data_IF_876369384803
#
_entry.id   IF_876369384803
#
_cell.length_a   1.000
_cell.length_b   1.000
_cell.length_c   1.000
_cell.angle_alpha   90.00
_cell.angle_beta   90.00
_cell.angle_gamma   90.00
#
_symmetry.space_group_name_H-M   'P 1'
#
loop_
_entity.id
_entity.type
_entity.pdbx_description
1 polymer ?
#
# COMPACT_ATOMS: atom_id res chain seq x y z
N UNK A 1 -7.74 -19.61 -20.48
CA UNK A 1 -6.31 -19.77 -20.42
C UNK A 1 -5.98 -19.04 -21.12
N UNK A 2 -6.23 -17.93 -21.90
CA UNK A 2 -5.40 -16.68 -22.56
C UNK A 2 -5.23 -15.40 -21.53
N UNK A 3 -5.93 -14.87 -20.95
CA UNK A 3 -6.65 -14.38 -20.13
C UNK A 3 -4.87 -14.21 -18.85
N UNK A 4 -4.45 -15.44 -18.50
CA UNK A 4 -3.54 -15.75 -17.21
C UNK A 4 -2.38 -15.40 -17.97
N UNK A 5 -1.99 -15.26 -19.16
CA UNK A 5 -0.38 -14.60 -19.14
C UNK A 5 -0.05 -13.16 -19.92
N UNK A 6 -1.35 -12.29 -19.28
CA UNK A 6 -1.33 -10.72 -19.81
C UNK A 6 -0.29 -10.38 -19.05
N UNK A 7 0.06 -10.28 -17.69
CA UNK A 7 1.35 -10.09 -17.04
C UNK A 7 2.70 -10.30 -18.03
N UNK A 8 2.51 -11.46 -17.93
CA UNK A 8 4.15 -12.10 -18.16
C UNK A 8 4.45 -11.78 -19.85
N UNK A 9 3.50 -11.32 -20.90
CA UNK A 9 3.39 -11.33 -22.23
C UNK A 9 3.60 -9.60 -21.82
N UNK A 10 2.97 -8.59 -21.25
CA UNK A 10 3.05 -7.38 -21.05
C UNK A 10 4.66 -7.30 -20.69
N UNK A 11 5.09 -8.11 -19.81
CA UNK A 11 6.38 -7.72 -19.61
C UNK A 11 7.01 -7.91 -20.36
N UNK A 12 7.09 -9.20 -20.96
CA UNK A 12 8.06 -9.40 -22.59
C UNK A 12 8.07 -8.16 -23.51
N UNK A 13 6.80 -7.36 -23.40
CA UNK A 13 6.79 -6.81 -24.76
C UNK A 13 7.29 -5.35 -24.02
N UNK A 14 7.47 -5.35 -22.61
CA UNK A 14 8.55 -3.96 -22.49
C UNK A 14 7.20 -2.71 -22.34
N UNK A 15 6.23 -3.27 -22.16
CA UNK A 15 4.96 -2.35 -21.52
C UNK A 15 4.94 -2.02 -20.24
N UNK A 16 4.25 -0.45 -20.34
CA UNK A 16 3.19 -0.42 -19.04
C UNK A 16 2.14 -1.00 -18.68
N UNK A 17 2.23 -1.24 -17.60
CA UNK A 17 1.01 -2.85 -17.70
C UNK A 17 0.41 -2.43 -16.00
N UNK A 18 -0.94 -3.03 -15.80
CA UNK A 18 -1.07 -3.45 -14.71
C UNK A 18 -2.35 -4.29 -14.74
N UNK A 19 -2.27 -5.61 -13.70
CA UNK A 19 -3.63 -6.21 -13.34
C UNK A 19 -3.93 -5.94 -11.92
N UNK A 20 -5.02 -6.05 -11.92
CA UNK A 20 -5.79 -6.33 -10.13
C UNK A 20 -6.91 -6.74 -10.04
N UNK A 21 -7.32 -6.86 -8.90
CA UNK A 21 -8.59 -7.84 -8.22
C UNK A 21 -9.00 -7.51 -6.90
N UNK A 22 -10.10 -6.83 -7.40
CA UNK A 22 -10.90 -5.89 -6.24
C UNK A 22 -11.62 -6.69 -5.06
N UNK A 23 -11.74 -7.24 -3.91
CA UNK A 23 -12.24 -8.16 -3.38
C UNK A 23 -14.04 -8.23 -4.10
N UNK A 24 -14.34 -9.75 -4.14
CA UNK A 24 -15.52 -9.91 -4.97
C UNK A 24 -15.74 -9.58 -6.22
N UNK A 25 -15.11 -9.28 -6.96
CA UNK A 25 -15.26 -8.53 -8.37
C UNK A 25 -14.10 -9.26 -9.40
N UNK A 26 -14.26 -8.72 -10.78
CA UNK A 26 -13.54 -9.75 -11.74
C UNK A 26 -12.15 -9.23 -12.05
N UNK A 27 -11.14 -9.50 -12.19
CA UNK A 27 -9.81 -8.85 -12.37
C UNK A 27 -9.64 -8.03 -13.86
N UNK A 28 -9.04 -6.85 -14.00
CA UNK A 28 -9.13 -5.78 -14.12
C UNK A 28 -7.26 -6.17 -15.23
N UNK A 29 -7.21 -5.70 -16.15
CA UNK A 29 -5.83 -6.08 -16.82
C UNK A 29 -6.10 -4.72 -18.25
N UNK A 30 -4.71 -4.23 -17.74
CA UNK A 30 -4.00 -3.11 -18.83
C UNK A 30 -3.25 -2.43 -19.36
N UNK A 31 -2.27 -2.42 -20.67
CA UNK A 31 -1.44 -2.00 -20.77
C UNK A 31 -1.58 -1.29 -22.01
N UNK A 32 -0.27 -0.14 -21.62
CA UNK A 32 -0.16 1.00 -23.32
C UNK A 32 1.70 0.85 -22.83
N UNK A 33 1.86 1.82 -24.08
CA UNK A 33 3.67 2.41 -24.01
C UNK A 33 3.29 3.39 -23.14
N UNK A 34 5.16 3.69 -22.78
CA UNK A 34 5.58 4.64 -21.55
C UNK A 34 4.95 5.57 -22.14
N UNK A 35 4.96 5.51 -23.31
CA UNK A 35 4.66 7.64 -24.06
C UNK A 35 3.38 7.80 -23.88
N UNK A 36 2.24 6.92 -22.94
CA UNK A 36 1.07 7.25 -23.02
C UNK A 36 0.79 7.15 -21.73
N UNK A 37 1.58 6.77 -20.81
CA UNK A 37 1.09 7.33 -19.54
C UNK A 37 0.94 8.50 -18.80
N UNK A 38 0.15 8.52 -18.31
CA UNK A 38 -0.49 10.30 -18.08
C UNK A 38 -0.04 10.41 -16.67
N UNK A 39 0.50 11.48 -16.81
CA UNK A 39 0.89 12.14 -15.12
C UNK A 39 -0.41 13.23 -14.59
N UNK A 40 -0.66 12.81 -13.41
CA UNK A 40 -1.76 12.84 -12.50
C UNK A 40 -3.17 11.57 -12.28
N UNK A 41 -3.79 12.15 -11.80
CA UNK A 41 -5.44 11.52 -11.53
C UNK A 41 -5.72 10.98 -12.58
N UNK A 42 -6.04 10.26 -13.86
CA UNK A 42 -6.83 10.40 -14.47
C UNK A 42 -7.76 8.58 -14.73
N UNK A 43 -8.54 8.54 -16.13
CA UNK A 43 -9.76 7.20 -15.58
C UNK A 43 -8.23 6.44 -16.23
N UNK A 44 -8.29 5.15 -15.66
CA UNK A 44 -7.29 4.29 -15.36
C UNK A 44 -6.58 3.58 -14.36
N UNK A 45 -5.87 2.71 -14.14
CA UNK A 45 -5.15 2.50 -12.79
C UNK A 45 -3.82 3.43 -12.47
N UNK A 46 -4.42 3.91 -11.52
CA UNK A 46 -3.72 5.13 -10.65
C UNK A 46 -2.64 4.82 -9.68
N UNK A 47 -1.54 5.54 -9.87
CA UNK A 47 -0.23 4.67 -8.92
C UNK A 47 0.37 6.17 -8.63
N UNK A 48 0.59 6.31 -6.84
CA UNK A 48 1.33 7.15 -6.04
C UNK A 48 2.38 6.34 -5.21
N UNK A 49 3.28 7.01 -5.64
CA UNK A 49 4.40 6.79 -4.66
C UNK A 49 4.29 7.25 -2.96
N UNK A 50 5.26 6.44 -2.07
CA UNK A 50 5.12 7.33 -0.88
C UNK A 50 5.61 8.29 -0.90
N UNK A 51 6.27 9.36 -1.61
CA UNK A 51 6.88 9.98 -1.39
C UNK A 51 5.73 11.47 -1.84
N UNK A 52 5.46 12.22 -0.93
CA UNK A 52 4.44 13.48 -1.19
C UNK A 52 4.43 14.08 -2.14
N UNK A 53 5.99 14.33 -2.67
CA UNK A 53 6.03 15.39 -3.67
C UNK A 53 6.56 14.63 -5.46
N UNK A 54 6.52 13.18 -5.00
CA UNK A 54 6.73 12.24 -6.50
C UNK A 54 5.15 12.46 -7.05
N UNK A 55 5.21 12.42 -8.28
CA UNK A 55 4.29 12.20 -9.41
C UNK A 55 3.40 11.20 -8.91
N UNK A 56 1.83 11.45 -9.17
CA UNK A 56 1.07 10.22 -10.31
C UNK A 56 1.22 9.92 -11.20
N UNK A 57 1.51 8.47 -11.60
CA UNK A 57 0.98 8.18 -12.47
C UNK A 57 -0.11 7.53 -12.92
N UNK A 58 -1.06 7.41 -13.92
CA UNK A 58 -1.98 6.61 -14.62
C UNK A 58 -1.60 6.04 -15.61
N UNK A 59 -1.77 4.69 -15.49
CA UNK A 59 -1.97 3.64 -17.04
C UNK A 59 -3.19 3.66 -17.41
N UNK A 60 -3.73 4.54 -18.75
CA UNK A 60 -4.78 4.68 -19.22
C UNK A 60 -5.67 2.56 -19.50
N UNK A 61 -6.95 2.79 -19.29
CA UNK A 61 -7.40 1.68 -19.93
C UNK A 61 -7.34 1.26 -21.26
N UNK A 62 -7.16 -0.04 -21.51
CA UNK A 62 -7.13 -0.39 -22.84
C UNK A 62 -5.58 -1.94 -22.61
N UNK A 63 -5.74 -2.03 -23.67
CA UNK A 63 -4.48 -2.89 -24.17
C UNK A 63 -3.83 -2.73 -25.34
N UNK A 64 -2.52 -2.67 -25.41
CA UNK A 64 -1.54 -1.91 -26.54
C UNK A 64 -0.68 -2.93 -27.07
N UNK A 65 -1.14 -2.23 -28.66
CA UNK A 65 -0.40 -3.61 -29.60
C UNK A 65 0.79 -3.33 -29.59
N UNK A 66 2.11 -3.72 -29.97
CA UNK A 66 3.14 -4.14 -30.49
C UNK A 66 4.43 -4.31 -29.30
N UNK A 67 5.60 -3.61 -29.11
CA UNK A 67 7.04 -4.27 -28.33
C UNK A 67 7.43 -2.93 -28.38
N UNK A 68 7.65 -2.47 -27.21
CA UNK A 68 8.60 -1.71 -26.99
C UNK A 68 10.16 -1.78 -26.27
N UNK A 69 11.04 -1.11 -26.41
CA UNK A 69 12.70 -1.28 -25.18
C UNK A 69 12.30 -0.80 -24.02
N UNK A 70 12.15 -1.63 -22.73
CA UNK A 70 11.63 -0.67 -21.91
C UNK A 70 12.81 -0.67 -21.21
N UNK A 71 13.18 0.78 -20.65
CA UNK A 71 13.97 1.59 -19.79
C UNK A 71 13.58 1.71 -18.48
N UNK A 72 13.77 0.99 -17.53
CA UNK A 72 13.85 1.44 -15.99
C UNK A 72 14.44 2.72 -15.27
N UNK A 73 13.48 3.80 -15.08
CA UNK A 73 14.18 5.31 -15.36
C UNK A 73 14.40 5.33 -13.14
N UNK A 74 13.91 3.94 -12.72
CA UNK A 74 14.00 4.19 -10.90
C UNK A 74 14.64 3.25 -10.26
N UNK A 75 16.03 3.63 -10.36
CA UNK A 75 17.22 2.39 -10.24
C UNK A 75 17.28 2.41 -8.73
N UNK A 76 16.81 2.99 -7.44
CA UNK A 76 16.53 2.74 -6.21
C UNK A 76 16.25 1.18 -5.89
N UNK A 77 16.34 0.36 -6.60
CA UNK A 77 16.59 -1.25 -5.92
C UNK A 77 17.66 -1.41 -4.84
N UNK A 78 16.36 -1.85 -3.30
CA UNK A 78 17.13 -2.57 -2.58
C UNK A 78 17.28 -4.14 -2.83
N UNK A 79 18.80 -3.82 -3.06
CA UNK A 79 19.62 -5.18 -3.89
C UNK A 79 19.69 -5.82 -1.86
N UNK A 80 19.90 -5.81 -1.12
CA UNK A 80 20.45 -6.11 0.24
C UNK A 80 19.37 -6.13 1.34
N UNK A 81 19.50 -7.49 2.07
CA UNK A 81 18.03 -7.01 2.70
C UNK A 81 18.10 -6.00 4.34
N UNK A 82 17.19 -5.40 4.96
CA UNK A 82 18.09 -4.44 6.50
C UNK A 82 18.42 -5.46 7.04
N UNK A 83 19.58 -5.11 7.87
CA UNK A 83 20.42 -5.68 8.53
C UNK A 83 19.39 -5.71 9.77
N UNK A 84 19.47 -6.46 10.86
CA UNK A 84 19.09 -6.84 12.23
C UNK A 84 19.06 -5.77 13.29
N UNK A 85 20.88 -5.68 13.08
CA UNK A 85 21.29 -4.70 13.86
C UNK A 85 21.12 -3.66 13.58
N UNK A 86 21.08 -2.94 12.04
CA UNK A 86 20.77 -1.60 11.60
C UNK A 86 19.24 -1.28 12.20
N UNK A 87 18.25 -2.20 12.05
CA UNK A 87 16.76 -2.10 12.56
C UNK A 87 16.75 -1.89 13.70
N UNK A 88 17.10 -2.40 15.11
CA UNK A 88 17.14 -2.76 16.27
C UNK A 88 17.98 -1.11 16.59
N UNK A 89 18.60 -0.70 16.01
CA UNK A 89 19.53 0.35 16.60
C UNK A 89 18.60 1.80 16.16
N UNK A 90 18.22 1.67 14.89
CA UNK A 90 17.38 2.50 14.32
C UNK A 90 15.85 2.71 14.64
N UNK A 91 15.32 1.42 15.52
CA UNK A 91 14.13 1.76 16.11
C UNK A 91 13.96 1.81 17.28
N UNK A 92 15.25 1.66 18.06
CA UNK A 92 15.61 1.97 19.44
C UNK A 92 15.72 3.37 19.10
N UNK A 93 15.88 4.15 18.66
CA UNK A 93 16.46 5.99 18.74
C UNK A 93 14.93 6.49 18.37
N UNK A 94 13.79 5.35 17.48
CA UNK A 94 12.81 6.52 17.04
C UNK A 94 11.94 5.90 18.37
N UNK A 95 11.73 5.04 19.02
CA UNK A 95 10.83 5.08 20.32
C UNK A 95 11.53 5.73 21.53
N UNK A 96 12.92 6.12 21.48
CA UNK A 96 13.05 6.97 22.62
C UNK A 96 12.62 8.18 22.11
N UNK A 97 12.15 8.46 20.62
CA UNK A 97 12.16 10.11 20.59
C UNK A 97 10.63 9.83 21.02
N UNK A 98 9.64 9.03 20.71
CA UNK A 98 8.56 8.70 20.77
C UNK A 98 7.86 8.76 22.50
N UNK A 99 9.01 8.62 22.58
CA UNK A 99 8.81 8.07 24.99
C UNK A 99 8.61 9.77 25.27
N UNK A 100 9.39 10.62 24.33
CA UNK A 100 9.24 12.04 24.83
C UNK A 100 8.25 12.74 24.43
N UNK A 101 7.71 12.00 23.40
CA UNK A 101 6.36 12.82 22.63
C UNK A 101 5.04 11.58 22.26
N UNK A 102 4.88 11.38 23.74
CA UNK A 102 3.57 10.06 23.53
C UNK A 102 2.56 10.24 22.46
N UNK A 103 2.12 11.43 22.10
CA UNK A 103 1.18 11.68 21.07
C UNK A 103 1.35 11.11 19.74
N UNK A 104 2.46 11.21 19.36
CA UNK A 104 3.16 10.66 18.15
C UNK A 104 3.56 9.36 17.80
N UNK A 105 3.17 8.72 16.39
CA UNK A 105 3.57 7.65 15.88
C UNK A 105 4.55 7.40 14.94
N UNK A 106 4.95 6.92 14.72
CA UNK A 106 5.99 6.95 13.34
C UNK A 106 6.15 5.59 12.67
N UNK A 107 5.82 5.36 11.10
CA UNK A 107 5.73 3.88 10.79
C UNK A 107 7.18 3.12 10.51
N UNK A 108 7.79 2.28 11.22
CA UNK A 108 9.19 1.93 10.48
C UNK A 108 9.55 0.82 9.96
N UNK A 109 10.13 1.04 8.42
CA UNK A 109 9.77 -0.53 7.70
C UNK A 109 11.04 -1.32 7.68
N UNK A 110 11.18 -2.12 6.97
CA UNK A 110 12.71 -2.75 6.50
C UNK A 110 12.55 -3.64 5.14
N UNK A 111 13.26 -3.77 4.61
CA UNK A 111 13.08 -4.92 3.38
C UNK A 111 14.16 -6.15 3.39
N UNK A 112 13.28 -6.79 2.91
CA UNK A 112 13.75 -8.44 2.93
C UNK A 112 14.09 -8.86 1.15
N UNK A 113 14.85 -9.37 0.81
CA UNK A 113 15.39 -9.83 -0.49
C UNK A 113 15.58 -11.13 -0.41
N UNK A 114 14.66 -11.82 -1.42
CA UNK A 114 14.70 -13.04 -2.18
C UNK A 114 15.00 -12.97 -3.59
N UNK A 115 15.21 -14.23 -4.36
CA UNK A 115 14.49 -14.63 -5.62
C UNK A 115 13.56 -15.42 -6.11
N UNK A 116 13.03 -15.08 -7.51
CA UNK A 116 11.90 -15.89 -7.80
C UNK A 116 12.18 -16.47 -9.16
N UNK A 117 11.75 -18.12 -9.57
CA UNK A 117 11.69 -18.67 -10.56
C UNK A 117 9.95 -18.61 -11.27
N UNK A 118 9.11 -18.10 -10.39
CA UNK A 118 7.44 -18.21 -10.86
C UNK A 118 7.64 -16.95 -11.58
N UNK A 119 6.61 -16.90 -12.49
CA UNK A 119 5.95 -16.05 -13.13
C UNK A 119 5.30 -15.03 -12.79
N UNK A 120 4.76 -13.73 -13.22
CA UNK A 120 4.35 -12.48 -12.66
C UNK A 120 2.77 -13.30 -12.37
N UNK A 121 2.19 -14.14 -13.24
CA UNK A 121 0.96 -14.82 -13.32
C UNK A 121 0.54 -15.71 -12.42
N UNK A 122 1.69 -16.28 -12.53
CA UNK A 122 1.93 -17.97 -10.95
C UNK A 122 1.20 -16.52 -9.76
N UNK A 123 2.46 -15.87 -9.78
CA UNK A 123 2.46 -15.60 -8.70
C UNK A 123 0.81 -14.48 -8.16
N UNK A 124 0.73 -13.81 -8.99
CA UNK A 124 -1.05 -12.55 -9.19
C UNK A 124 -2.04 -13.99 -8.29
N UNK A 125 -1.84 -15.09 -9.53
CA UNK A 125 -2.95 -15.49 -9.08
C UNK A 125 -3.04 -16.64 -7.75
N UNK A 126 -1.59 -17.13 -7.65
CA UNK A 126 -1.44 -17.28 -6.58
C UNK A 126 -1.75 -16.34 -4.85
N UNK A 127 -1.80 -15.41 -5.12
CA UNK A 127 -2.05 -14.00 -4.55
C UNK A 127 -3.63 -14.19 -4.24
N UNK A 128 -4.17 -14.30 -5.24
CA UNK A 128 -5.57 -13.62 -5.54
C UNK A 128 -6.54 -14.97 -5.03
N UNK A 129 -5.96 -16.43 -5.12
CA UNK A 129 -6.60 -17.57 -4.85
C UNK A 129 -5.87 -17.29 -2.74
N UNK A 130 -4.73 -17.37 -2.38
CA UNK A 130 -4.62 -17.01 -1.11
C UNK A 130 -5.40 -16.35 0.06
N UNK A 131 -5.39 -15.06 -0.93
CA UNK A 131 -5.75 -13.41 0.17
C UNK A 131 -7.16 -13.11 -0.55
N UNK A 132 -8.23 -14.03 -0.83
CA UNK A 132 -9.63 -13.65 -1.50
C UNK A 132 -10.06 -12.31 -0.86
N UNK A 133 -10.05 -12.03 0.31
CA UNK A 133 -10.61 -10.89 0.64
C UNK A 133 -9.53 -9.55 0.81
N UNK A 134 -8.24 -9.70 -0.03
CA UNK A 134 -7.39 -8.15 -0.29
C UNK A 134 -7.53 -7.95 -1.42
N UNK A 135 -7.12 -6.66 -2.02
CA UNK A 135 -6.91 -6.09 -3.13
C UNK A 135 -5.50 -6.51 -3.79
N UNK A 136 -5.67 -7.76 -4.90
CA UNK A 136 -4.11 -8.04 -5.44
C UNK A 136 -4.16 -7.11 -6.50
N UNK A 137 -2.73 -6.46 -6.79
CA UNK A 137 -2.37 -5.88 -7.67
C UNK A 137 -0.71 -5.91 -8.23
N UNK A 138 -0.46 -6.00 -9.68
CA UNK A 138 0.59 -6.04 -10.45
C UNK A 138 0.61 -4.82 -11.36
N UNK A 139 2.00 -3.78 -11.06
CA UNK A 139 1.70 -2.87 -11.92
C UNK A 139 3.76 -2.77 -12.17
N UNK A 140 3.58 -1.95 -13.62
CA UNK A 140 4.97 -1.45 -14.37
C UNK A 140 5.15 -0.37 -15.18
N UNK A 141 5.84 0.50 -14.96
CA UNK A 141 6.12 1.76 -15.31
C UNK A 141 7.84 1.94 -15.27
N UNK A 142 8.14 3.11 -16.54
CA UNK A 142 9.50 3.28 -16.09
C UNK A 142 10.25 3.84 -14.72
N UNK A 143 8.91 4.72 -14.07
CA UNK A 143 9.31 5.56 -12.81
C UNK A 143 8.97 5.00 -11.75
N UNK A 144 7.92 4.11 -11.76
CA UNK A 144 8.10 3.35 -10.38
C UNK A 144 8.70 1.41 -10.28
N UNK A 145 9.19 1.15 -11.79
CA UNK A 145 9.52 -0.46 -11.77
C UNK A 145 8.33 -1.53 -11.50
N UNK A 146 8.55 -2.73 -11.71
CA UNK A 146 7.40 -3.67 -11.01
C UNK A 146 7.33 -3.76 -9.99
N UNK A 147 6.06 -3.76 -9.30
CA UNK A 147 5.43 -3.95 -8.34
C UNK A 147 3.90 -4.82 -8.17
N UNK A 148 4.02 -5.90 -7.05
CA UNK A 148 3.20 -6.98 -6.76
C UNK A 148 2.61 -7.04 -5.63
N UNK A 149 1.51 -7.17 -4.97
CA UNK A 149 1.39 -7.41 -3.48
C UNK A 149 -0.14 -7.27 -3.54
N UNK A 150 -0.78 -7.57 -2.24
CA UNK A 150 -1.64 -8.27 -1.81
C UNK A 150 -2.38 -7.39 -0.91
N UNK A 151 -3.26 -6.24 -0.81
CA UNK A 151 -3.02 -4.84 0.26
C UNK A 151 -4.67 -5.42 0.77
N UNK A 152 -4.87 -5.53 2.48
CA UNK A 152 -5.86 -5.11 2.86
C UNK A 152 -6.33 -3.83 3.24
N UNK A 153 -5.67 -2.56 2.67
CA UNK A 153 -6.29 -1.36 3.25
C UNK A 153 -6.86 -0.52 1.83
N UNK A 154 -8.29 -0.16 2.31
CA UNK A 154 -8.86 0.43 1.32
C UNK A 154 -8.39 2.16 1.87
N UNK A 155 -7.67 2.62 0.46
CA UNK A 155 -7.60 4.15 0.86
C UNK A 155 -8.63 5.13 0.97
N UNK A 156 -9.45 4.61 -0.59
CA UNK A 156 -10.82 5.37 -0.70
C UNK A 156 -11.46 4.70 -1.56
N UNK A 157 -12.84 4.45 -1.31
CA UNK A 157 -13.85 3.92 -2.68
C UNK A 157 -14.72 5.34 -2.83
N UNK A 158 -14.97 6.07 -4.16
CA UNK A 158 -16.18 6.33 -4.33
C UNK A 158 -16.66 6.38 -5.29
N UNK A 159 -18.26 7.36 -5.80
CA UNK A 159 -18.50 7.43 -6.54
C UNK A 159 -19.47 8.53 -6.64
N UNK A 160 -19.43 9.91 -7.58
CA UNK A 160 -20.14 10.94 -6.62
C UNK A 160 -19.63 11.47 -5.78
N UNK A 161 -20.99 11.55 -5.03
CA UNK A 161 -20.96 11.95 -3.93
C UNK A 161 -20.56 11.33 -2.49
N UNK A 162 -20.38 9.75 -2.91
CA UNK A 162 -20.63 8.68 -1.80
C UNK A 162 -19.01 8.47 -1.49
N UNK A 163 -18.48 8.59 -0.51
CA UNK A 163 -16.94 8.42 -0.45
C UNK A 163 -16.93 6.96 0.85
N UNK A 164 -15.95 6.28 0.88
CA UNK A 164 -15.56 5.09 1.92
C UNK A 164 -14.11 4.95 2.12
N UNK A 165 -13.69 5.03 3.39
CA UNK A 165 -12.50 4.74 3.42
C UNK A 165 -12.07 3.66 4.95
N UNK A 166 -11.14 2.95 5.42
CA UNK A 166 -10.96 2.47 6.32
C UNK A 166 -9.70 3.23 7.04
N UNK A 167 -9.52 3.28 8.88
CA UNK A 167 -8.89 3.05 9.32
C UNK A 167 -7.97 1.77 10.08
N UNK A 168 -7.17 0.99 9.77
CA UNK A 168 -5.92 -0.10 10.02
C UNK A 168 -4.95 -0.38 10.45
N UNK A 169 -5.12 -0.37 12.08
CA UNK A 169 -3.99 -0.31 12.56
C UNK A 169 -4.01 -1.48 14.01
N UNK A 170 -2.92 -1.56 14.68
CA UNK A 170 -3.23 -2.36 15.84
C UNK A 170 -2.83 -3.97 14.74
N UNK A 171 -1.66 -4.73 15.72
CA UNK A 171 -1.39 -5.83 15.08
C UNK A 171 -1.10 -6.84 16.02
N UNK A 172 -2.01 -7.71 16.11
CA UNK A 172 -1.54 -9.16 16.82
C UNK A 172 -1.58 -10.30 15.53
N UNK A 173 -1.46 -11.43 16.23
CA UNK A 173 -1.33 -12.96 15.82
C UNK A 173 -3.33 -13.22 15.55
N UNK A 174 -3.18 -13.90 14.22
CA UNK A 174 -4.90 -13.90 13.86
C UNK A 174 -5.00 -15.46 15.25
N UNK A 175 -4.17 -15.90 15.13
CA UNK A 175 -4.66 -17.35 15.64
C UNK A 175 -4.58 -16.97 17.68
N UNK A 176 -4.48 -15.84 17.98
CA UNK A 176 -4.23 -15.41 19.41
C UNK A 176 -5.37 -15.00 19.58
N UNK A 177 -6.29 -15.52 20.45
CA UNK A 177 -7.05 -15.15 21.35
C UNK A 177 -6.71 -13.71 22.37
N UNK A 178 -7.99 -13.29 22.85
CA UNK A 178 -7.65 -12.28 23.95
C UNK A 178 -8.09 -10.91 23.67
N UNK A 179 -8.14 -10.07 24.84
CA UNK A 179 -8.06 -7.83 24.43
C UNK A 179 -6.74 -7.65 23.59
N UNK A 180 -7.21 -6.51 22.76
CA UNK A 180 -6.14 -5.77 22.28
C UNK A 180 -5.43 -4.94 23.21
N UNK A 181 -4.17 -4.92 23.20
CA UNK A 181 -3.39 -3.85 24.15
C UNK A 181 -3.55 -2.32 23.70
N UNK A 182 -3.79 -1.73 24.69
CA UNK A 182 -3.72 -0.29 24.77
C UNK A 182 -3.17 0.35 23.94
N UNK A 183 -1.40 0.14 23.44
CA UNK A 183 -0.78 0.00 22.47
C UNK A 183 -1.50 0.14 21.04
N UNK A 184 -2.39 -1.16 20.79
CA UNK A 184 -2.71 -1.59 19.88
C UNK A 184 -4.28 -0.24 19.44
N UNK A 185 -4.61 -0.13 20.66
CA UNK A 185 -6.26 0.91 20.32
C UNK A 185 -5.12 2.26 20.81
N UNK A 186 -4.77 2.81 20.36
CA UNK A 186 -3.88 4.42 20.87
C UNK A 186 -3.39 4.32 19.40
N UNK A 187 -2.59 3.49 18.64
CA UNK A 187 -2.13 3.29 17.51
C UNK A 187 -3.30 3.57 16.08
N UNK A 188 -4.35 2.40 16.65
CA UNK A 188 -5.76 2.65 15.72
C UNK A 188 -6.70 3.89 15.98
N UNK A 189 -6.62 4.62 17.01
CA UNK A 189 -7.02 5.73 17.50
C UNK A 189 -6.57 7.21 16.64
N UNK A 190 -5.21 6.46 16.36
CA UNK A 190 -4.61 7.98 15.70
C UNK A 190 -4.80 7.95 14.63
N UNK A 191 -5.04 6.54 14.15
CA UNK A 191 -5.36 6.46 12.30
C UNK A 191 -6.51 7.34 11.93
N UNK A 192 -7.96 6.81 12.89
CA UNK A 192 -9.02 6.76 12.66
C UNK A 192 -9.22 8.45 12.93
N UNK A 193 -8.56 9.16 14.06
CA UNK A 193 -8.95 10.33 14.46
C UNK A 193 -8.63 11.37 13.04
N UNK A 194 -6.97 10.56 12.32
CA UNK A 194 -6.87 11.49 11.31
C UNK A 194 -7.83 11.63 10.31
N UNK A 195 -8.94 10.46 10.08
CA UNK A 195 -9.52 10.59 9.18
C UNK A 195 -10.36 10.91 9.29
N UNK A 196 -11.53 11.40 11.05
CA UNK A 196 -12.37 12.13 11.38
C UNK A 196 -12.11 13.43 10.68
N UNK A 197 -10.97 14.00 10.79
CA UNK A 197 -10.15 15.36 11.16
C UNK A 197 -10.39 16.29 9.68
N UNK A 198 -10.11 14.99 8.84
CA UNK A 198 -10.18 15.09 7.14
C UNK A 198 -11.52 15.28 6.65
N UNK A 199 -12.20 14.07 6.92
CA UNK A 199 -13.80 14.44 6.67
C UNK A 199 -14.25 15.26 7.54
N UNK A 200 -13.84 16.05 8.31
CA UNK A 200 -14.96 17.01 8.94
C UNK A 200 -14.21 18.40 8.63
N UNK A 201 -13.39 18.86 8.35
CA UNK A 201 -12.24 19.75 7.42
C UNK A 201 -13.38 19.91 5.87
N UNK A 202 -13.18 18.86 5.36
CA UNK A 202 -13.91 18.57 4.19
C UNK A 202 -15.53 18.73 4.13
N UNK A 203 -16.04 19.38 5.11
CA UNK A 203 -17.48 19.24 5.80
C UNK A 203 -18.57 18.15 5.26
N UNK A 204 -17.95 17.07 5.20
CA UNK A 204 -18.62 15.61 5.16
C UNK A 204 -19.28 15.55 5.36
N UNK A 205 -20.82 15.18 4.99
CA UNK A 205 -22.41 14.91 5.95
C UNK A 205 -22.77 13.60 6.20
N UNK A 206 -23.54 13.12 6.58
CA UNK A 206 -23.43 11.32 7.55
C UNK A 206 -22.73 10.70 7.11
N UNK A 207 -21.72 11.07 8.25
CA UNK A 207 -20.51 9.61 8.39
C UNK A 207 -21.39 9.31 9.36
N UNK A 208 -20.60 8.01 8.77
CA UNK A 208 -21.03 6.51 9.35
C UNK A 208 -19.51 5.59 9.87
N UNK A 209 -19.60 5.72 11.03
CA UNK A 209 -18.46 4.40 11.54
C UNK A 209 -18.50 3.30 12.03
N UNK A 210 -17.61 2.28 12.21
CA UNK A 210 -18.22 0.69 12.51
C UNK A 210 -16.60 0.43 12.58
N UNK A 211 -16.59 -0.11 13.98
CA UNK A 211 -15.25 -1.04 14.46
C UNK A 211 -15.42 -2.35 14.48
N UNK A 212 -14.37 -3.03 13.89
CA UNK A 212 -14.43 -3.95 13.68
C UNK A 212 -12.77 -4.84 13.51
N UNK A 213 -12.71 -6.15 13.28
CA UNK A 213 -11.62 -6.98 13.33
C UNK A 213 -11.27 -7.18 11.84
N UNK A 214 -10.31 -6.64 11.41
CA UNK A 214 -9.80 -7.49 9.72
C UNK A 214 -8.75 -8.76 10.02
N UNK A 215 -8.85 -9.79 9.29
CA UNK A 215 -7.79 -10.61 9.47
C UNK A 215 -6.72 -10.69 7.75
N UNK A 216 -5.95 -10.38 8.09
CA UNK A 216 -4.64 -10.37 6.85
C UNK A 216 -3.66 -10.95 6.90
N UNK A 217 -3.80 -12.44 6.65
CA UNK A 217 -2.83 -13.60 6.56
C UNK A 217 -2.43 -14.03 7.63
N UNK A 218 -1.85 -14.21 8.69
CA UNK A 218 -1.28 -14.44 9.64
C UNK A 218 -1.19 -13.89 10.92
N UNK A 219 -1.80 -12.63 10.40
CA UNK A 219 -2.19 -11.37 11.19
C UNK A 219 -3.67 -11.06 11.74
N UNK A 220 -4.44 -10.81 12.54
CA UNK A 220 -5.18 -9.23 12.66
C UNK A 220 -5.27 -7.89 13.16
N UNK A 221 -5.83 -7.45 12.66
CA UNK A 221 -5.59 -5.73 12.59
C UNK A 221 -7.14 -5.08 13.27
N UNK A 222 -7.04 -4.34 13.67
CA UNK A 222 -7.84 -2.99 14.40
C UNK A 222 -8.85 -2.38 13.25
N UNK A 223 -9.86 -2.38 12.75
CA UNK A 223 -10.54 -1.26 11.63
C UNK A 223 -11.34 -0.50 12.51
N UNK A 224 -11.75 0.82 11.65
CA UNK A 224 -12.50 1.11 11.38
C UNK A 224 -12.62 1.36 10.08
N UNK A 225 -14.40 1.38 9.68
CA UNK A 225 -15.19 1.79 8.39
C UNK A 225 -15.29 3.33 8.41
N UNK A 226 -15.10 3.96 7.25
CA UNK A 226 -15.88 5.20 7.55
C UNK A 226 -16.75 5.39 5.99
N UNK A 227 -18.14 6.00 6.38
CA UNK A 227 -18.93 6.03 5.00
C UNK A 227 -19.09 7.64 5.35
N UNK A 228 -19.16 8.25 4.17
CA UNK A 228 -19.58 9.97 4.01
C UNK A 228 -20.13 10.01 2.52
N UNK A 229 -20.96 11.12 2.81
CA UNK A 229 -21.43 12.01 1.96
C UNK A 229 -20.46 13.37 1.68
N UNK A 230 -19.58 13.30 0.61
CA UNK A 230 -18.94 14.30 -0.09
C UNK A 230 -19.65 15.84 -0.35
N UNK A 231 -19.32 17.01 0.15
CA UNK A 231 -20.30 18.02 -0.47
C UNK A 231 -19.88 18.32 -2.55
N UNK A 232 -20.52 19.03 -3.09
CA UNK A 232 -20.66 18.88 -4.35
C UNK A 232 -19.29 19.62 -4.79
N UNK A 233 -18.39 20.51 -4.01
CA UNK A 233 -17.52 21.61 -4.55
C UNK A 233 -16.48 20.88 -3.73
N UNK A 234 -16.17 19.53 -3.41
CA UNK A 234 -15.47 19.01 -3.21
C UNK A 234 -15.01 17.25 -3.81
N UNK A 235 -13.79 17.35 -4.46
CA UNK A 235 -13.16 16.46 -5.17
C UNK A 235 -12.84 15.25 -4.37
N UNK A 236 -13.17 13.73 -4.23
CA UNK A 236 -12.66 12.87 -3.59
C UNK A 236 -11.55 12.60 -3.89
N UNK A 237 -10.43 13.07 -5.12
CA UNK A 237 -9.40 13.07 -5.16
C UNK A 237 -8.45 13.90 -4.10
N UNK A 238 -9.07 15.29 -3.58
CA UNK A 238 -8.35 16.36 -2.81
C UNK A 238 -8.42 15.39 -1.47
N UNK A 239 -9.59 13.98 -0.77
CA UNK A 239 -9.57 13.64 0.24
C UNK A 239 -8.53 13.02 0.13
N UNK A 240 -8.42 11.76 -0.90
CA UNK A 240 -7.19 10.71 -1.29
C UNK A 240 -5.96 10.95 -1.00
N UNK A 241 -5.79 12.27 -1.71
CA UNK A 241 -4.46 13.55 -1.67
C UNK A 241 -3.83 13.57 0.03
N UNK A 242 -4.58 14.54 0.72
CA UNK A 242 -5.07 14.60 2.01
C UNK A 242 -4.16 13.10 2.70
N UNK A 243 -5.22 12.10 2.38
CA UNK A 243 -5.04 10.86 3.15
C UNK A 243 -3.62 10.15 3.38
N UNK A 244 -2.94 10.51 1.89
CA UNK A 244 -1.91 9.44 1.75
C UNK A 244 -0.32 10.79 1.81
N UNK A 245 0.28 9.62 2.30
CA UNK A 245 0.32 8.21 2.89
C UNK A 245 -0.09 8.56 4.36
N UNK A 246 -1.15 7.48 4.31
CA UNK A 246 -1.94 7.31 5.48
C UNK A 246 -1.03 7.29 6.91
N UNK A 247 -1.38 8.00 8.35
CA UNK A 247 -0.94 7.72 9.33
C UNK A 247 -0.43 5.97 9.65
N UNK A 248 -1.24 5.04 9.03
CA UNK A 248 -0.85 3.58 8.97
C UNK A 248 0.06 3.20 8.40
N UNK A 249 0.77 4.05 7.25
CA UNK A 249 2.03 4.07 6.96
C UNK A 249 2.42 4.45 7.01
N UNK A 250 2.53 5.96 7.18
CA UNK A 250 3.52 7.28 7.70
C UNK A 250 3.92 7.39 9.08
N UNK A 251 2.82 7.63 9.99
CA UNK A 251 2.84 7.99 10.98
C UNK A 251 2.19 9.28 11.43
N UNK A 252 2.76 10.06 12.56
CA UNK A 252 1.60 11.39 13.25
C UNK A 252 2.50 12.11 13.81
N UNK A 253 2.79 13.39 13.71
CA UNK A 253 1.97 13.90 12.66
C UNK A 253 2.68 13.64 11.44
N UNK A 254 1.73 13.45 10.56
CA UNK A 254 2.45 13.16 8.70
C UNK A 254 4.18 13.56 8.54
N UNK A 255 3.84 14.84 8.66
CA UNK A 255 5.70 15.40 7.98
C UNK A 255 6.72 14.98 9.02
N UNK A 256 6.24 15.11 10.41
CA UNK A 256 7.79 14.76 11.35
C UNK A 256 7.89 13.31 11.17
N UNK A 257 6.74 12.63 11.00
CA UNK A 257 7.00 10.86 10.84
C UNK A 257 7.96 10.52 9.58
N UNK A 258 7.63 11.34 7.95
CA UNK A 258 8.01 11.14 7.23
C UNK A 258 9.47 11.84 7.04
N UNK A 259 9.85 12.83 7.89
CA UNK A 259 11.15 12.59 8.22
C UNK A 259 12.22 11.79 8.86
N UNK A 260 11.39 11.46 9.61
CA UNK A 260 12.19 10.22 10.83
C UNK A 260 12.21 8.79 9.33
N UNK A 261 11.46 8.40 8.66
CA UNK A 261 11.01 7.48 7.87
C UNK A 261 12.73 7.57 6.98
N UNK A 262 12.58 8.72 6.45
CA UNK A 262 13.80 9.17 5.53
C UNK A 262 15.06 8.95 5.68
N UNK A 263 14.94 9.73 7.27
CA UNK A 263 16.63 9.52 8.19
C UNK A 263 16.95 8.56 8.60
N UNK A 264 16.36 7.66 9.15
CA UNK A 264 16.70 6.00 9.70
C UNK A 264 16.20 5.08 8.71
N UNK A 265 15.44 5.19 7.73
CA UNK A 265 15.54 3.62 6.90
C UNK A 265 16.74 3.39 5.62
N UNK A 266 16.88 2.79 5.97
CA UNK A 266 18.88 2.42 4.33
C UNK A 266 18.46 2.19 3.26
N UNK A 267 16.92 2.97 3.07
CA UNK A 267 16.51 3.04 1.40
C UNK A 267 15.16 3.29 1.08
N UNK A 268 15.03 3.90 -0.16
CA UNK A 268 13.92 4.22 -0.55
C UNK A 268 12.76 3.62 -0.52
N UNK A 269 11.65 3.73 -0.52
CA UNK A 269 10.31 3.10 -0.18
C UNK A 269 9.40 2.94 -1.61
N UNK A 270 9.66 3.70 -2.52
CA UNK A 270 9.12 3.85 -3.51
C UNK A 270 8.06 3.90 -3.54
N UNK A 271 6.84 2.89 -4.18
CA UNK A 271 5.91 2.57 -3.97
C UNK A 271 4.90 2.06 -3.05
N UNK A 272 5.72 1.61 -2.08
CA UNK A 272 5.32 1.04 -0.72
C UNK A 272 5.03 2.11 0.37
N UNK A 273 3.84 2.14 0.57
CA UNK A 273 3.28 3.05 1.83
C UNK A 273 2.51 4.27 1.16
N UNK A 274 2.80 4.56 -0.29
CA UNK A 274 1.78 5.31 -1.57
C UNK A 274 0.39 4.25 -1.38
N UNK A 275 -0.14 4.49 -2.74
CA UNK A 275 -1.30 4.07 -3.10
C UNK A 275 -1.28 3.46 -4.81
N UNK A 276 -2.33 2.63 -5.00
CA UNK A 276 -2.25 2.10 -5.96
C UNK A 276 -4.21 1.87 -6.38
N UNK A 277 -4.36 1.98 -7.79
CA UNK A 277 -6.05 1.61 -7.61
C UNK A 277 -6.50 1.68 -8.81
N UNK A 278 -8.03 1.69 -9.28
CA UNK A 278 -9.09 2.17 -10.67
C UNK A 278 -9.54 3.29 -10.06
N UNK A 279 -9.08 4.28 -11.15
CA UNK A 279 -10.43 5.47 -10.66
C UNK A 279 -10.88 4.96 -12.24
N UNK A 280 -12.41 5.97 -12.14
CA UNK A 280 -13.31 5.53 -12.72
C UNK A 280 -13.49 4.79 -13.62
N UNK A 281 -13.87 3.31 -12.86
CA UNK A 281 -13.93 2.13 -13.68
C UNK A 281 -15.02 2.22 -14.74
N UNK A 282 -14.72 1.73 -15.97
CA UNK A 282 -15.32 1.91 -17.02
C UNK A 282 -17.03 1.15 -17.14
N UNK A 283 -16.77 0.24 -16.72
CA UNK A 283 -18.09 -1.00 -15.89
C UNK A 283 -18.83 -0.55 -14.71
N UNK A 284 -18.15 -0.26 -13.42
CA UNK A 284 -18.59 -0.19 -12.59
C UNK A 284 -18.88 1.66 -11.68
N UNK A 285 -18.75 2.22 -12.66
CA UNK A 285 -18.72 3.61 -12.64
C UNK A 285 -18.48 4.59 -10.76
N UNK A 286 -17.09 3.21 -10.62
CA UNK A 286 -16.31 4.30 -9.24
C UNK A 286 -15.15 4.43 -9.00
N UNK A 287 -14.43 4.73 -8.17
CA UNK A 287 -12.73 4.64 -8.32
C UNK A 287 -13.10 3.58 -7.10
N UNK A 288 -11.95 2.95 -7.03
CA UNK A 288 -11.17 2.05 -5.77
C UNK A 288 -9.76 2.61 -5.86
N UNK A 289 -9.37 2.83 -4.67
CA UNK A 289 -7.70 2.86 -4.46
C UNK A 289 -7.34 2.59 -3.07
N UNK A 290 -6.33 1.74 -3.13
CA UNK A 290 -5.79 1.14 -2.10
C UNK A 290 -4.58 1.40 -1.29
N UNK A 291 -4.10 1.21 -0.55
CA UNK A 291 -2.94 1.65 0.27
C UNK A 291 -1.71 0.44 -0.40
N UNK A 292 -0.54 1.17 -1.01
CA UNK A 292 0.56 -0.52 -1.48
C UNK A 292 1.72 -0.72 -0.31
N UNK A 293 0.38 -1.80 0.08
CA UNK A 293 1.66 -2.52 1.43
C UNK A 293 1.01 -3.59 1.13
N UNK A 294 1.92 -5.12 1.96
CA UNK A 294 2.37 -5.83 1.89
C UNK A 294 2.63 -6.40 0.13
N UNK A 295 3.59 -5.70 -0.45
CA UNK A 295 3.70 -5.69 -1.42
C UNK A 295 5.34 -6.00 -1.64
N UNK A 296 5.84 -6.11 -2.94
CA UNK A 296 7.54 -6.04 -3.24
C UNK A 296 7.68 -5.48 -4.77
N UNK A 297 8.98 -5.18 -4.55
CA UNK A 297 9.73 -4.51 -6.20
C UNK A 297 10.58 -5.61 -6.75
N UNK A 298 10.02 -5.98 -7.99
CA UNK A 298 10.78 -7.23 -8.85
C UNK A 298 11.65 -6.88 -9.99
N UNK A 299 13.21 -6.34 -9.84
CA UNK A 299 13.96 -6.35 -10.93
C UNK A 299 13.94 -7.57 -12.28
N UNK A 300 14.75 -6.53 -13.24
CA UNK A 300 15.00 -7.40 -14.27
C UNK A 300 15.21 -8.84 -14.11
N UNK A 301 16.02 -9.05 -12.56
CA UNK A 301 17.37 -10.62 -12.28
C UNK A 301 15.91 -11.09 -11.69
N UNK A 302 14.53 -11.12 -11.45
CA UNK A 302 13.51 -11.73 -10.62
C UNK A 302 13.72 -11.76 -9.05
N UNK A 303 14.88 -10.92 -8.94
CA UNK A 303 15.14 -10.28 -7.46
C UNK A 303 14.09 -9.69 -7.14
N UNK A 304 13.44 -10.10 -5.76
CA UNK A 304 12.82 -9.54 -4.63
C UNK A 304 12.80 -8.65 -3.89
N UNK A 305 12.34 -7.15 -3.89
CA UNK A 305 12.18 -6.26 -2.36
C UNK A 305 11.13 -6.58 -2.09
N UNK A 306 11.04 -7.16 -0.60
CA UNK A 306 10.06 -6.99 -0.02
C UNK A 306 9.95 -5.97 0.94
N UNK A 307 8.68 -5.19 1.27
CA UNK A 307 8.93 -4.57 2.25
C UNK A 307 7.94 -4.82 2.82
N UNK A 308 8.36 -4.51 4.52
CA UNK A 308 7.64 -5.12 5.75
C UNK A 308 7.75 -4.00 7.00
N UNK A 309 7.22 -3.48 7.25
CA UNK A 309 6.79 -2.10 8.87
C UNK A 309 5.86 -2.31 9.51
N UNK A 310 6.07 -1.85 10.92
CA UNK A 310 5.20 -1.52 12.02
C UNK A 310 5.33 -0.38 12.41
N UNK A 311 3.70 0.16 13.33
CA UNK A 311 3.85 1.27 13.86
C UNK A 311 4.14 1.46 15.27
N UNK A 312 5.81 1.80 15.25
CA UNK A 312 6.77 2.23 16.34
C UNK A 312 5.33 3.53 16.89
N UNK A 313 5.44 3.27 18.65
CA UNK A 313 4.64 3.78 19.89
C UNK A 313 5.84 4.16 20.63
N UNK A 314 5.35 4.70 22.01
CA UNK A 314 6.25 4.82 23.21
C UNK A 314 6.33 3.53 23.90
N UNK A 315 5.69 2.66 24.22
CA UNK A 315 5.58 1.56 24.42
C UNK A 315 5.51 0.25 23.75
N UNK A 316 6.86 0.42 22.73
CA UNK A 316 7.00 -0.37 21.51
C UNK A 316 8.22 -0.86 22.05
N UNK A 317 8.56 -2.37 21.99
CA UNK A 317 9.68 -2.99 21.67
C UNK A 317 10.61 -3.82 20.48
N UNK A 318 11.53 -2.83 20.32
CA UNK A 318 12.34 -3.31 18.85
C UNK A 318 12.42 -4.91 18.45
N UNK A 319 12.65 -5.54 19.38
CA UNK A 319 12.43 -6.87 19.19
C UNK A 319 11.01 -7.33 18.93
N UNK A 320 10.01 -7.01 19.21
CA UNK A 320 8.65 -7.42 19.02
C UNK A 320 8.01 -6.70 17.57
N UNK A 321 9.21 -5.45 17.21
CA UNK A 321 8.93 -4.77 16.00
C UNK A 321 9.37 -5.09 14.94
N UNK A 322 10.41 -6.17 15.41
CA UNK A 322 11.28 -6.58 14.12
C UNK A 322 10.29 -8.33 14.10
N UNK A 323 9.91 -8.58 15.05
CA UNK A 323 9.39 -10.41 14.69
C UNK A 323 7.83 -9.66 13.83
N UNK A 324 6.75 -8.69 14.51
CA UNK A 324 5.94 -8.48 13.78
C UNK A 324 6.34 -8.27 12.35
N UNK A 325 7.44 -7.73 11.59
CA UNK A 325 7.58 -7.11 10.28
C UNK A 325 7.93 -8.92 9.79
N UNK A 326 8.51 -9.84 10.29
CA UNK A 326 8.82 -10.99 9.70
C UNK A 326 7.31 -11.31 9.39
N UNK A 327 6.39 -11.88 10.51
CA UNK A 327 4.78 -11.98 10.35
C UNK A 327 4.21 -11.39 9.20
N UNK A 328 4.71 -10.11 8.90
CA UNK A 328 3.71 -9.89 7.86
C UNK A 328 4.61 -9.98 6.26
N UNK A 329 5.57 -9.94 6.52
CA UNK A 329 6.29 -10.34 4.95
C UNK A 329 5.94 -11.74 4.63
N UNK A 330 5.41 -12.67 5.40
CA UNK A 330 5.18 -13.92 5.16
C UNK A 330 4.01 -14.41 4.35
N UNK A 331 3.21 -13.04 3.83
CA UNK A 331 2.43 -13.14 3.22
C UNK A 331 2.44 -13.04 1.20
N UNK A 332 3.76 -12.66 1.40
CA UNK A 332 4.33 -12.63 0.03
C UNK A 332 5.28 -13.76 0.10
N UNK A 333 6.19 -13.71 0.90
CA UNK A 333 7.06 -15.74 0.62
C UNK A 333 6.65 -16.83 0.62
N UNK A 334 5.25 -16.88 0.99
CA UNK A 334 4.52 -17.97 0.73
C UNK A 334 3.65 -18.28 -0.17
N UNK A 335 4.41 -17.01 -1.34
CA UNK A 335 3.96 -17.50 -3.03
C UNK A 335 4.90 -17.35 -3.92
N UNK A 336 6.22 -17.05 -3.54
CA UNK A 336 7.09 -17.29 -3.87
C UNK A 336 8.26 -18.83 -4.49
#
# INVERSE_FOLDING_TARGET
>A
MAEYRFLDDARWRGLCFFGCRIPGEKMVFGSCPSRDCIEGIADGFVIKPFDPQARVITIPFGEAEGKETYHEENTDFPYYPTAKAFYMKHAGIIIDYLRENPEKKVVYSRVLTCETRKSLTDIFETLCRTYPMAYVFCFRTPQTGLWIGASPELLGEFSKQSFKTVALAGTMLAARGGKWSDKNKREQKIVADYIRNILSTAEAKHIYEKDGEKIAGPVKHLITEFSATLPDDVKAETIIEQLSPTPALSGYPQYEAIEMIVEHEAYRRGCYGGFCGIHNHPVYGKSCLWVNLRSMRINASNQCAIYSGGGLMPDSEAEEEWLETERKATTLLSVL
#
